data_IF_051395836110
#
_entry.id   IF_051395836110
#
_cell.length_a   1.000
_cell.length_b   1.000
_cell.length_c   1.000
_cell.angle_alpha   90.00
_cell.angle_beta   90.00
_cell.angle_gamma   90.00
#
_symmetry.space_group_name_H-M   'P 1'
#
loop_
_entity.id
_entity.type
_entity.pdbx_description
1 polymer ?
#
# COMPACT_ATOMS: atom_id res chain seq x y z
N UNK A 1 37.24 6.73 -3.98
CA UNK A 1 37.50 6.42 -5.35
C UNK A 1 37.03 7.54 -5.29
N UNK A 2 37.63 9.61 -5.15
CA UNK A 2 36.37 10.60 -5.28
C UNK A 2 36.16 11.05 -6.11
N UNK A 3 35.36 11.43 -7.05
CA UNK A 3 35.05 12.48 -8.25
C UNK A 3 33.43 13.11 -7.97
N UNK A 4 33.74 14.16 -7.06
CA UNK A 4 33.23 15.69 -7.40
C UNK A 4 32.30 16.02 -7.74
N UNK A 5 31.34 16.98 -6.87
CA UNK A 5 30.61 17.91 -6.71
C UNK A 5 30.82 18.56 -8.25
N UNK A 6 29.44 19.21 -8.56
CA UNK A 6 29.38 20.39 -9.27
C UNK A 6 27.82 20.91 -8.98
N UNK A 7 28.10 22.16 -8.84
CA UNK A 7 26.81 23.09 -7.74
C UNK A 7 25.50 23.43 -9.17
N UNK A 8 24.59 23.79 -8.75
CA UNK A 8 23.84 24.60 -9.33
C UNK A 8 22.67 25.08 -8.52
N UNK A 9 23.77 26.52 -8.10
CA UNK A 9 23.06 27.55 -7.34
C UNK A 9 22.44 28.50 -8.69
N UNK A 10 20.68 28.42 -9.20
CA UNK A 10 20.56 29.52 -9.27
C UNK A 10 19.02 29.81 -10.30
N UNK A 11 18.29 28.96 -9.40
CA UNK A 11 16.72 29.40 -9.70
C UNK A 11 16.05 29.29 -8.65
N UNK A 12 16.43 30.36 -7.64
CA UNK A 12 15.69 30.95 -6.18
C UNK A 12 14.46 32.15 -6.75
N UNK A 13 13.15 31.86 -7.23
CA UNK A 13 12.36 32.80 -6.90
C UNK A 13 11.27 31.92 -5.92
N UNK A 14 11.00 32.93 -4.71
CA UNK A 14 10.68 32.94 -3.53
C UNK A 14 9.12 32.22 -3.74
N UNK A 15 9.41 30.74 -3.16
CA UNK A 15 7.53 30.39 -2.51
C UNK A 15 7.96 30.62 -1.07
N UNK A 16 7.05 31.80 -1.23
CA UNK A 16 7.23 32.22 0.61
C UNK A 16 6.09 31.50 1.56
N UNK A 17 7.32 31.05 2.43
CA UNK A 17 6.80 29.95 3.24
C UNK A 17 5.89 30.35 4.62
N UNK A 18 6.25 31.86 4.39
CA UNK A 18 4.98 32.09 5.75
C UNK A 18 4.02 32.52 4.99
N UNK A 19 3.54 32.43 4.02
CA UNK A 19 2.14 32.54 2.59
C UNK A 19 1.16 31.31 3.48
N UNK A 20 2.05 29.94 3.32
CA UNK A 20 2.07 28.83 3.96
C UNK A 20 1.58 28.58 5.62
N UNK A 21 2.05 29.10 6.46
CA UNK A 21 2.14 29.33 7.71
C UNK A 21 0.72 30.04 7.50
N UNK A 22 0.65 30.99 6.89
CA UNK A 22 -0.88 32.19 7.34
C UNK A 22 -2.11 31.10 6.84
N UNK A 23 -2.36 30.23 5.47
CA UNK A 23 -3.28 29.66 4.66
C UNK A 23 -3.51 28.89 6.04
N UNK A 24 -2.80 27.90 6.66
CA UNK A 24 -3.13 26.79 7.16
C UNK A 24 -3.58 27.37 9.25
N UNK A 25 -3.27 28.80 9.55
CA UNK A 25 -3.77 29.18 10.62
C UNK A 25 -5.42 30.04 10.53
N UNK A 26 -5.40 30.06 9.16
CA UNK A 26 -6.66 30.74 8.60
C UNK A 26 -7.58 29.74 8.61
N UNK A 27 -7.74 28.18 8.21
CA UNK A 27 -8.36 27.35 8.21
C UNK A 27 -8.67 26.87 9.61
N UNK A 28 -7.70 26.75 10.55
CA UNK A 28 -7.86 26.41 12.22
C UNK A 28 -8.68 27.54 12.51
N UNK A 29 -8.79 28.85 12.64
CA UNK A 29 -9.60 29.45 12.78
C UNK A 29 -11.10 29.42 12.39
N UNK A 30 -11.71 28.84 11.36
CA UNK A 30 -12.66 28.25 11.33
C UNK A 30 -13.58 27.16 11.71
N UNK A 31 -12.66 26.26 11.81
CA UNK A 31 -12.96 25.23 12.83
C UNK A 31 -13.45 25.47 14.38
N UNK A 32 -13.34 26.33 14.55
CA UNK A 32 -13.12 26.69 15.60
C UNK A 32 -14.76 27.58 16.34
N UNK A 33 -15.56 27.42 15.57
CA UNK A 33 -17.35 27.78 15.30
C UNK A 33 -18.35 26.37 15.42
N UNK A 34 -17.76 25.38 15.09
CA UNK A 34 -18.83 24.22 15.25
C UNK A 34 -18.53 23.85 16.27
N UNK A 35 -19.56 23.78 17.08
CA UNK A 35 -19.72 22.78 18.51
C UNK A 35 -20.79 22.52 18.07
N UNK A 36 -20.39 20.91 18.29
CA UNK A 36 -21.13 19.63 18.27
C UNK A 36 -21.37 18.56 16.91
N UNK A 37 -20.70 18.94 16.37
CA UNK A 37 -20.83 18.01 15.59
C UNK A 37 -19.79 16.35 14.97
N UNK A 38 -18.75 15.71 16.39
CA UNK A 38 -17.85 14.66 15.83
C UNK A 38 -18.50 13.22 15.79
N UNK A 39 -19.61 13.37 15.95
CA UNK A 39 -19.87 11.80 15.86
C UNK A 39 -20.53 11.40 14.61
N UNK A 40 -21.09 12.05 13.64
CA UNK A 40 -22.09 12.12 12.65
C UNK A 40 -20.81 11.85 11.77
N UNK A 41 -19.60 12.68 11.79
CA UNK A 41 -18.81 12.51 10.36
C UNK A 41 -18.17 11.19 10.89
N UNK A 42 -17.86 10.69 11.91
CA UNK A 42 -16.86 9.52 12.30
C UNK A 42 -17.34 8.23 11.91
N UNK A 43 -19.54 8.26 12.08
CA UNK A 43 -20.39 7.28 11.26
C UNK A 43 -20.16 7.18 9.92
N UNK A 44 -20.31 8.42 9.45
CA UNK A 44 -20.28 7.95 8.06
C UNK A 44 -18.86 7.60 7.21
N UNK A 45 -17.81 8.32 8.24
CA UNK A 45 -16.45 7.35 7.66
C UNK A 45 -16.45 6.08 7.62
N UNK A 46 -16.88 5.53 9.01
CA UNK A 46 -17.20 4.19 9.22
C UNK A 46 -17.95 3.42 8.68
N UNK A 47 -19.52 4.02 8.07
CA UNK A 47 -20.35 3.64 7.80
C UNK A 47 -20.16 3.66 6.11
N UNK A 48 -19.57 4.36 5.10
CA UNK A 48 -19.12 4.14 3.90
C UNK A 48 -18.03 3.11 3.82
N UNK A 49 -17.13 3.21 4.59
CA UNK A 49 -16.33 1.72 4.66
C UNK A 49 -16.71 -0.34 4.83
N UNK A 50 -17.76 0.21 5.08
CA UNK A 50 -18.59 -0.98 5.75
C UNK A 50 -19.68 -1.68 5.00
N UNK A 51 -20.52 -0.93 4.22
CA UNK A 51 -21.13 -0.96 3.78
C UNK A 51 -21.26 -1.08 1.77
N UNK A 52 -20.53 -0.15 1.67
CA UNK A 52 -20.44 -0.53 -0.27
C UNK A 52 -19.36 -1.22 -0.47
N UNK A 53 -17.94 -1.29 0.28
CA UNK A 53 -17.03 -2.28 0.09
C UNK A 53 -17.01 -3.79 -0.15
N UNK A 54 -17.94 -4.39 0.77
CA UNK A 54 -17.98 -5.74 0.35
C UNK A 54 -18.93 -6.12 -0.75
N UNK A 55 -20.16 -5.71 -0.72
CA UNK A 55 -20.94 -5.36 -2.21
C UNK A 55 -20.41 -5.39 -3.25
N UNK A 56 -19.34 -4.40 -3.11
CA UNK A 56 -19.17 -3.91 -4.65
C UNK A 56 -17.75 -4.97 -4.53
N UNK A 57 -17.25 -5.55 -4.05
CA UNK A 57 -15.78 -6.78 -4.07
C UNK A 57 -16.92 -7.79 -4.22
N UNK A 58 -17.83 -8.38 -3.60
CA UNK A 58 -18.70 -9.62 -4.37
C UNK A 58 -18.88 -9.37 -5.72
N UNK A 59 -19.30 -8.01 -6.14
CA UNK A 59 -19.68 -8.06 -7.62
C UNK A 59 -18.43 -7.89 -8.32
N UNK A 60 -17.65 -7.58 -8.44
CA UNK A 60 -16.35 -7.25 -8.86
C UNK A 60 -16.16 -8.78 -9.09
N UNK A 61 -16.39 -9.81 -7.96
CA UNK A 61 -15.75 -11.01 -7.42
C UNK A 61 -16.76 -12.02 -8.90
N UNK A 62 -17.78 -11.93 -8.48
CA UNK A 62 -19.04 -11.79 -9.76
C UNK A 62 -18.80 -11.51 -11.04
N UNK A 63 -18.13 -10.58 -11.59
CA UNK A 63 -18.34 -10.18 -12.98
C UNK A 63 -17.73 -11.29 -13.59
N UNK A 64 -18.37 -11.50 -15.02
CA UNK A 64 -17.96 -12.83 -15.94
C UNK A 64 -16.80 -12.64 -16.06
N UNK A 65 -15.79 -13.47 -16.24
CA UNK A 65 -14.91 -13.54 -16.02
C UNK A 65 -14.21 -13.66 -17.69
N UNK A 66 -15.18 -13.33 -18.18
CA UNK A 66 -14.74 -13.95 -19.79
C UNK A 66 -15.72 -12.48 -20.70
N UNK A 67 -15.77 -10.97 -20.14
CA UNK A 67 -16.72 -10.10 -20.78
C UNK A 67 -15.37 -9.14 -21.34
N UNK A 68 -14.20 -9.64 -21.40
CA UNK A 68 -13.30 -8.97 -22.65
C UNK A 68 -13.29 -9.55 -24.04
N UNK A 69 -12.75 -8.65 -24.93
CA UNK A 69 -12.41 -8.72 -26.54
C UNK A 69 -11.25 -9.74 -26.28
N UNK A 70 -11.32 -11.06 -26.96
CA UNK A 70 -10.19 -11.74 -27.04
C UNK A 70 -9.12 -11.15 -27.86
N UNK A 71 -8.94 -10.02 -28.09
CA UNK A 71 -8.04 -8.94 -28.64
C UNK A 71 -7.38 -8.71 -27.67
N UNK A 72 -8.11 -8.11 -26.50
CA UNK A 72 -7.02 -7.13 -25.22
C UNK A 72 -6.58 -8.26 -24.56
N UNK A 73 -5.40 -8.17 -24.22
CA UNK A 73 -4.68 -9.22 -23.35
C UNK A 73 -4.51 -8.80 -21.68
N UNK A 74 -5.36 -7.60 -21.48
CA UNK A 74 -5.93 -7.51 -20.48
C UNK A 74 -7.27 -7.53 -20.17
N UNK A 75 -8.12 -7.82 -20.88
CA UNK A 75 -9.61 -7.81 -20.95
C UNK A 75 -10.41 -7.04 -20.68
N UNK A 76 -10.11 -5.46 -20.77
CA UNK A 76 -10.67 -4.36 -20.14
C UNK A 76 -12.08 -4.52 -20.16
N UNK A 77 -13.23 -4.65 -19.65
CA UNK A 77 -14.19 -3.93 -19.63
C UNK A 77 -15.14 -3.52 -18.79
N UNK A 78 -16.30 -2.52 -18.88
CA UNK A 78 -16.39 -1.49 -17.72
C UNK A 78 -17.00 -2.45 -16.08
N UNK A 79 -16.43 -1.94 -15.54
CA UNK A 79 -16.88 -2.73 -14.12
C UNK A 79 -18.28 -2.73 -13.77
N UNK A 80 -19.26 -2.00 -14.01
CA UNK A 80 -20.57 -1.91 -13.43
C UNK A 80 -21.31 -1.52 -14.83
N UNK A 81 -21.27 -2.98 -15.71
CA UNK A 81 -22.32 -3.30 -17.37
C UNK A 81 -23.07 -2.38 -17.05
N UNK A 82 -24.23 -3.15 -16.01
CA UNK A 82 -25.54 -2.82 -15.57
C UNK A 82 -25.59 -0.99 -15.31
N UNK A 83 -24.68 -0.72 -14.93
CA UNK A 83 -24.79 0.56 -14.51
C UNK A 83 -24.21 2.16 -15.14
N UNK A 84 -24.37 1.42 -16.59
CA UNK A 84 -23.22 2.35 -17.82
C UNK A 84 -24.64 3.47 -17.97
N UNK A 85 -25.44 3.53 -17.40
CA UNK A 85 -26.92 4.62 -17.77
C UNK A 85 -25.48 5.99 -16.99
N UNK A 86 -24.88 5.77 -16.00
CA UNK A 86 -24.15 6.79 -15.01
C UNK A 86 -23.10 6.88 -15.82
N UNK A 87 -22.78 8.09 -16.25
CA UNK A 87 -21.41 8.91 -17.09
C UNK A 87 -20.00 8.41 -15.94
N UNK A 88 -20.28 8.90 -14.77
CA UNK A 88 -18.81 8.25 -13.85
C UNK A 88 -18.37 6.82 -13.77
N UNK A 89 -19.64 6.00 -14.15
CA UNK A 89 -19.52 4.40 -14.29
C UNK A 89 -18.42 3.76 -15.51
N UNK A 90 -18.47 4.89 -16.61
CA UNK A 90 -17.54 4.41 -17.87
C UNK A 90 -16.32 4.70 -17.68
N UNK A 91 -15.73 5.46 -16.85
CA UNK A 91 -14.13 5.35 -16.51
C UNK A 91 -13.33 4.11 -16.17
N UNK A 92 -14.28 3.86 -15.70
CA UNK A 92 -13.52 2.48 -14.80
C UNK A 92 -13.57 1.08 -15.41
N UNK A 93 -12.20 0.09 -15.73
CA UNK A 93 -12.38 -0.65 -16.91
C UNK A 93 -11.54 -1.77 -15.56
N UNK A 94 -12.42 -3.19 -15.25
CA UNK A 94 -12.37 -4.13 -14.71
C UNK A 94 -12.02 -5.53 -15.61
N UNK A 95 -10.65 -5.90 -15.62
CA UNK A 95 -9.96 -7.09 -16.11
C UNK A 95 -9.23 -7.73 -15.54
N UNK A 96 -8.42 -8.71 -16.51
CA UNK A 96 -7.46 -9.15 -15.58
C UNK A 96 -6.45 -9.59 -16.62
N UNK A 97 -5.13 -10.09 -16.70
CA UNK A 97 -4.14 -10.89 -17.10
C UNK A 97 -3.38 -12.06 -17.01
N UNK A 98 -3.74 -12.94 -17.49
CA UNK A 98 -3.02 -14.90 -17.14
C UNK A 98 -1.17 -14.32 -17.86
N UNK A 99 -1.04 -14.76 -16.24
CA UNK A 99 0.29 -15.33 -16.65
C UNK A 99 1.15 -16.34 -16.18
N UNK A 100 2.63 -16.67 -16.52
CA UNK A 100 3.43 -18.08 -16.18
C UNK A 100 3.06 -18.15 -14.44
N UNK A 101 3.10 -18.87 -13.86
CA UNK A 101 3.08 -19.15 -12.42
C UNK A 101 4.64 -19.31 -12.34
N UNK A 102 5.09 -19.92 -13.26
CA UNK A 102 6.50 -20.44 -13.68
C UNK A 102 6.96 -19.95 -14.36
N UNK A 103 7.82 -18.43 -14.29
CA UNK A 103 8.38 -17.72 -15.61
C UNK A 103 10.24 -18.77 -15.86
N UNK A 104 10.62 -20.01 -14.70
CA UNK A 104 11.45 -20.30 -15.07
C UNK A 104 11.31 -21.97 -15.93
N UNK A 105 10.11 -22.04 -15.77
CA UNK A 105 9.93 -23.66 -16.58
C UNK A 105 8.59 -23.23 -17.49
N UNK A 106 9.02 -23.14 -18.86
CA UNK A 106 8.00 -23.10 -19.89
C UNK A 106 7.12 -24.17 -19.91
N UNK A 107 7.62 -25.50 -19.19
CA UNK A 107 7.11 -26.56 -19.40
C UNK A 107 5.97 -26.46 -18.09
N UNK A 108 5.68 -25.54 -17.26
CA UNK A 108 5.03 -25.74 -16.20
C UNK A 108 3.80 -24.85 -16.84
N UNK A 109 2.10 -25.96 -17.08
CA UNK A 109 1.11 -25.36 -17.66
C UNK A 109 0.30 -24.30 -16.37
N UNK A 110 0.49 -24.24 -15.25
CA UNK A 110 0.42 -23.32 -14.68
C UNK A 110 0.37 -21.77 -14.83
N UNK A 111 -0.76 -21.30 -14.29
CA UNK A 111 -0.96 -19.78 -14.50
C UNK A 111 -1.27 -19.04 -13.46
N UNK A 112 -0.99 -18.05 -13.05
CA UNK A 112 -1.39 -17.14 -12.11
C UNK A 112 -2.14 -15.96 -13.09
N UNK A 113 -3.50 -15.51 -12.63
CA UNK A 113 -4.20 -14.42 -13.25
C UNK A 113 -4.38 -13.44 -12.06
N UNK A 114 -3.93 -12.14 -12.60
CA UNK A 114 -3.61 -11.08 -12.26
C UNK A 114 -5.30 -10.00 -12.37
N UNK A 115 -5.79 -9.59 -11.56
CA UNK A 115 -6.83 -8.86 -11.35
C UNK A 115 -6.56 -7.45 -11.45
N UNK A 116 -6.94 -6.98 -12.43
CA UNK A 116 -6.84 -5.31 -12.54
C UNK A 116 -8.09 -4.66 -12.89
N UNK A 117 -7.43 -3.27 -12.62
CA UNK A 117 -8.61 -1.82 -12.77
C UNK A 117 -7.97 -1.35 -13.02
N UNK A 118 -8.43 -0.44 -13.82
CA UNK A 118 -8.21 1.18 -14.73
C UNK A 118 -9.08 2.15 -14.11
N UNK A 119 -8.48 3.34 -14.05
CA UNK A 119 -9.55 4.78 -14.19
C UNK A 119 -8.55 5.16 -15.80
N UNK A 120 -9.91 5.06 -16.53
CA UNK A 120 -9.31 5.52 -18.20
C UNK A 120 -9.61 7.53 -17.80
N UNK A 121 -9.06 7.73 -18.43
CA UNK A 121 -9.08 9.40 -18.44
C UNK A 121 -9.42 10.24 -18.90
N UNK A 122 -9.98 9.69 -19.96
CA UNK A 122 -10.62 9.68 -21.19
C UNK A 122 -11.73 8.84 -21.68
N UNK A 123 -12.11 9.25 -22.51
CA UNK A 123 -13.29 8.16 -23.32
C UNK A 123 -12.79 7.04 -24.36
N UNK A 124 -11.62 7.44 -24.50
CA UNK A 124 -10.34 6.17 -25.10
C UNK A 124 -9.47 6.09 -24.08
N UNK A 125 -8.50 4.98 -23.73
CA UNK A 125 -7.33 4.32 -23.46
C UNK A 125 -6.24 6.21 -24.29
N UNK A 126 -5.42 6.02 -22.94
CA UNK A 126 -4.64 7.34 -23.24
C UNK A 126 -3.56 6.57 -23.74
N UNK A 127 -2.57 7.67 -24.20
CA UNK A 127 -0.80 6.97 -24.71
C UNK A 127 -0.04 6.33 -23.79
N UNK A 128 -0.46 6.32 -22.40
CA UNK A 128 0.75 6.55 -21.55
C UNK A 128 -0.45 5.65 -20.40
N UNK A 129 0.13 4.80 -19.45
CA UNK A 129 -0.84 4.40 -18.23
C UNK A 129 0.19 5.05 -17.24
N UNK A 130 -0.38 5.34 -15.45
CA UNK A 130 0.49 4.85 -14.53
C UNK A 130 0.23 3.75 -14.13
N UNK A 131 0.79 2.67 -13.80
CA UNK A 131 0.81 1.60 -13.52
C UNK A 131 1.28 1.73 -11.38
N UNK A 132 0.19 1.75 -10.60
CA UNK A 132 0.20 1.90 -9.56
C UNK A 132 0.08 0.73 -8.37
N UNK A 133 1.23 0.70 -7.73
CA UNK A 133 0.73 -0.46 -6.30
C UNK A 133 0.97 0.33 -4.83
N UNK A 134 0.37 -0.05 -3.78
CA UNK A 134 0.44 0.65 -2.41
C UNK A 134 1.33 -0.07 -1.39
N UNK A 135 2.14 -1.24 -2.04
CA UNK A 135 2.75 -1.52 -1.10
C UNK A 135 2.09 -3.00 -0.11
N UNK A 136 2.62 -2.68 1.12
CA UNK A 136 2.33 -4.08 1.99
C UNK A 136 3.37 -4.58 2.26
N UNK A 137 3.67 -5.99 1.60
CA UNK A 137 3.39 -7.07 0.64
C UNK A 137 1.79 -6.79 0.93
N UNK A 138 1.07 -7.34 0.52
CA UNK A 138 -0.26 -8.21 0.47
C UNK A 138 -1.73 -6.97 0.24
N UNK A 139 -1.31 -5.78 0.48
CA UNK A 139 -2.38 -4.65 0.00
C UNK A 139 -2.97 -5.01 -1.77
N UNK A 140 -4.08 -4.82 -1.91
CA UNK A 140 -5.27 -4.51 -2.97
C UNK A 140 -4.52 -3.57 -3.64
N UNK A 141 -3.88 -3.49 -4.83
CA UNK A 141 -3.51 -2.76 -5.61
C UNK A 141 -5.31 -2.26 -6.61
N UNK A 142 -5.72 -2.94 -7.17
CA UNK A 142 -7.27 -2.64 -7.02
C UNK A 142 -8.32 -2.10 -6.36
N UNK A 143 -8.05 -2.21 -5.16
CA UNK A 143 -9.10 -1.50 -4.25
C UNK A 143 -8.19 0.19 -4.29
N UNK A 144 -7.00 -0.20 -4.79
CA UNK A 144 -6.19 1.17 -4.07
C UNK A 144 -6.24 2.20 -5.33
N UNK A 145 -6.16 1.75 -6.32
CA UNK A 145 -6.55 2.45 -7.70
C UNK A 145 -8.05 2.90 -7.80
N UNK A 146 -9.02 2.26 -7.18
CA UNK A 146 -10.41 3.04 -6.56
C UNK A 146 -10.34 4.61 -5.68
N UNK A 147 -9.66 4.62 -4.81
CA UNK A 147 -9.46 5.22 -3.94
C UNK A 147 -8.61 6.22 -4.65
N UNK A 148 -7.63 6.12 -5.48
CA UNK A 148 -6.38 7.42 -5.76
C UNK A 148 -6.17 7.65 -7.37
N UNK A 149 -6.97 6.43 -8.10
CA UNK A 149 -6.88 6.61 -9.38
C UNK A 149 -7.29 8.11 -10.07
N UNK A 150 -8.41 8.44 -9.96
CA UNK A 150 -8.20 10.00 -10.33
C UNK A 150 -7.55 11.23 -10.32
N UNK A 151 -7.42 11.23 -8.58
CA UNK A 151 -6.52 11.59 -8.14
C UNK A 151 -5.20 11.89 -8.64
N UNK A 152 -4.60 10.63 -8.61
CA UNK A 152 -3.44 10.70 -9.53
C UNK A 152 -3.34 11.06 -10.69
N UNK A 153 -4.35 10.48 -11.72
CA UNK A 153 -4.58 10.89 -13.16
C UNK A 153 -4.20 12.52 -13.00
N UNK A 154 -5.11 13.44 -12.38
CA UNK A 154 -5.38 14.61 -12.10
C UNK A 154 -3.88 15.51 -11.80
N UNK A 155 -3.51 14.87 -10.54
CA UNK A 155 -2.27 15.63 -10.04
C UNK A 155 -1.19 15.78 -10.19
N UNK A 156 -0.86 14.54 -11.20
CA UNK A 156 0.33 14.01 -11.43
C UNK A 156 0.36 14.70 -13.27
N UNK A 157 -0.50 14.27 -14.36
CA UNK A 157 -0.76 14.56 -15.08
C UNK A 157 -1.88 15.13 -16.24
N UNK A 158 -2.51 15.89 -15.22
CA UNK A 158 -3.98 16.53 -15.78
C UNK A 158 -4.92 15.87 -16.34
N UNK A 159 -5.23 14.70 -16.12
CA UNK A 159 -5.79 13.84 -16.74
C UNK A 159 -5.61 13.65 -18.16
N UNK A 160 -4.45 13.48 -18.49
CA UNK A 160 -3.83 13.06 -19.63
C UNK A 160 -3.32 11.41 -19.94
N UNK A 161 -3.23 10.85 -18.74
CA UNK A 161 -2.39 9.18 -18.60
C UNK A 161 -3.67 8.95 -17.68
N UNK A 162 -4.52 7.31 -18.00
CA UNK A 162 -4.98 6.56 -17.67
C UNK A 162 -4.11 5.61 -15.87
N UNK A 163 -4.50 5.56 -15.30
CA UNK A 163 -4.35 4.45 -14.42
C UNK A 163 -4.63 3.32 -13.82
N UNK A 164 -3.56 2.44 -13.78
CA UNK A 164 -3.80 1.07 -13.31
C UNK A 164 -3.23 0.93 -12.50
N UNK A 165 -4.49 0.17 -11.32
CA UNK A 165 -4.07 -0.83 -10.17
C UNK A 165 -4.05 -2.43 -10.55
N UNK A 166 -3.31 -3.35 -10.06
CA UNK A 166 -3.21 -4.52 -9.99
C UNK A 166 -3.15 -5.19 -8.77
N UNK A 167 -3.70 -6.33 -8.57
CA UNK A 167 -3.67 -7.21 -7.56
C UNK A 167 -2.28 -8.20 -7.73
N UNK A 168 -0.96 -8.11 -6.84
CA UNK A 168 -0.04 -9.04 -6.81
C UNK A 168 -0.40 -10.70 -6.92
N UNK A 169 0.47 -11.69 -7.55
CA UNK A 169 -0.12 -12.81 -7.46
C UNK A 169 -0.51 -12.96 -6.24
N UNK A 170 -1.19 -14.31 -5.35
CA UNK A 170 -1.68 -14.63 -4.48
C UNK A 170 -2.48 -13.69 -3.65
N UNK A 171 -2.52 -11.82 -4.04
CA UNK A 171 -3.22 -11.12 -3.13
C UNK A 171 -4.82 -11.15 -3.95
N UNK A 172 -5.25 -10.66 -2.94
CA UNK A 172 -6.94 -10.29 -3.11
C UNK A 172 -7.53 -11.12 -4.02
N UNK A 173 -7.98 -10.33 -4.67
CA UNK A 173 -8.27 -10.98 -6.00
C UNK A 173 -7.65 -11.84 -7.42
N UNK A 174 -6.32 -11.97 -7.30
CA UNK A 174 -5.62 -12.78 -8.05
C UNK A 174 -5.40 -13.88 -7.37
N UNK A 175 -5.42 -14.58 -8.30
CA UNK A 175 -5.51 -16.13 -8.43
C UNK A 175 -3.74 -16.93 -8.78
N UNK A 176 -3.60 -18.10 -8.26
CA UNK A 176 -3.98 -18.78 -6.87
C UNK A 176 -3.99 -17.67 -6.13
N UNK A 177 -5.44 -17.87 -4.84
CA UNK A 177 -5.42 -17.02 -3.93
C UNK A 177 -4.35 -17.48 -2.90
N UNK A 178 -3.70 -17.03 -1.98
CA UNK A 178 -3.08 -17.07 -0.68
C UNK A 178 -3.96 -17.09 0.35
N UNK A 179 -3.80 -17.75 1.16
CA UNK A 179 -4.26 -17.77 2.25
C UNK A 179 -3.84 -19.09 3.07
N UNK A 180 -3.11 -19.05 4.39
CA UNK A 180 -2.74 -19.91 4.81
C UNK A 180 -3.72 -20.57 6.04
N UNK A 181 -4.73 -19.90 6.23
CA UNK A 181 -6.12 -20.23 6.76
C UNK A 181 -7.21 -20.46 6.11
N UNK A 182 -7.82 -21.76 6.79
CA UNK A 182 -8.90 -22.52 5.60
C UNK A 182 -9.90 -21.88 5.92
N UNK A 183 -10.20 -21.26 7.03
CA UNK A 183 -11.43 -20.22 7.13
C UNK A 183 -11.31 -18.77 7.46
N UNK A 184 -11.58 -17.66 7.21
CA UNK A 184 -11.38 -16.38 8.00
C UNK A 184 -11.33 -16.29 9.18
N UNK A 185 -12.32 -16.80 9.95
CA UNK A 185 -12.24 -17.13 11.72
C UNK A 185 -10.60 -17.90 12.14
N UNK A 186 -10.71 -18.32 11.39
CA UNK A 186 -9.04 -19.37 12.21
C UNK A 186 -8.07 -18.08 11.79
N UNK A 187 -7.94 -17.23 10.74
CA UNK A 187 -7.39 -16.50 10.63
C UNK A 187 -7.08 -15.17 11.68
N UNK A 188 -8.64 -14.71 12.49
CA UNK A 188 -8.79 -14.41 13.29
C UNK A 188 -8.66 -14.60 14.70
N UNK A 189 -8.63 -16.04 14.77
CA UNK A 189 -8.21 -16.66 16.22
C UNK A 189 -7.10 -16.59 16.03
N UNK A 190 -6.32 -16.75 15.18
CA UNK A 190 -4.84 -16.37 15.17
C UNK A 190 -4.15 -15.52 15.30
N UNK A 191 -4.90 -14.40 14.85
CA UNK A 191 -4.40 -13.10 15.07
C UNK A 191 -4.31 -12.70 16.38
N UNK A 192 -5.06 -12.93 17.65
CA UNK A 192 -5.84 -12.82 18.94
C UNK A 192 -4.78 -13.47 19.95
N UNK A 193 -3.63 -14.57 19.35
CA UNK A 193 -2.60 -15.03 19.66
C UNK A 193 -1.44 -14.59 19.53
N UNK A 194 -0.87 -14.24 18.40
CA UNK A 194 0.20 -13.96 18.22
C UNK A 194 0.68 -12.15 17.82
N UNK A 195 -0.56 -11.41 17.90
CA UNK A 195 -0.28 -9.98 17.76
C UNK A 195 -0.68 -9.40 18.83
N UNK A 196 -0.21 -10.32 20.23
CA UNK A 196 -0.39 -10.05 21.81
C UNK A 196 0.89 -9.32 21.46
N UNK A 197 0.87 -7.92 22.17
CA UNK A 197 1.56 -7.36 22.87
C UNK A 197 2.67 -7.96 23.93
N UNK A 198 3.55 -8.72 23.89
CA UNK A 198 3.99 -9.33 24.83
C UNK A 198 5.22 -8.26 25.24
N UNK A 199 5.32 -7.95 26.29
CA UNK A 199 6.39 -7.39 27.26
C UNK A 199 7.48 -7.91 27.11
N UNK A 200 8.73 -7.27 27.02
CA UNK A 200 9.80 -8.09 27.06
C UNK A 200 10.32 -8.93 28.25
N UNK A 201 9.46 -10.69 27.92
CA UNK A 201 9.94 -11.31 28.60
C UNK A 201 11.57 -11.45 29.30
N UNK A 202 11.58 -11.77 30.80
CA UNK A 202 12.55 -12.07 31.44
C UNK A 202 13.11 -12.97 30.73
N UNK A 203 12.30 -13.97 30.02
CA UNK A 203 12.97 -14.96 29.59
C UNK A 203 12.91 -14.71 27.51
N UNK A 204 14.01 -14.04 27.36
CA UNK A 204 13.91 -13.69 25.44
C UNK A 204 14.46 -14.54 25.14
N UNK A 205 14.77 -15.62 25.36
CA UNK A 205 14.86 -17.15 24.61
C UNK A 205 13.96 -17.92 24.48
N UNK A 206 12.61 -18.05 25.01
CA UNK A 206 11.43 -18.61 25.44
C UNK A 206 10.99 -17.82 24.53
N UNK A 207 10.41 -16.15 24.34
CA UNK A 207 9.91 -15.58 23.93
C UNK A 207 10.51 -15.65 21.63
N UNK A 208 11.55 -16.03 21.65
CA UNK A 208 12.37 -16.52 20.10
C UNK A 208 11.92 -17.85 19.78
N UNK A 209 11.99 -18.80 20.69
CA UNK A 209 11.20 -19.98 20.22
C UNK A 209 9.80 -19.99 20.24
N UNK A 210 8.92 -19.34 21.01
CA UNK A 210 7.67 -18.94 20.44
C UNK A 210 6.99 -18.51 19.33
N UNK A 211 8.01 -17.68 19.22
CA UNK A 211 7.66 -17.03 17.87
C UNK A 211 8.11 -17.74 16.66
N UNK A 212 9.56 -18.51 16.99
CA UNK A 212 9.60 -19.32 15.86
C UNK A 212 8.83 -20.73 15.06
N UNK A 213 8.15 -21.21 16.84
CA UNK A 213 6.71 -21.75 16.50
C UNK A 213 5.61 -21.10 16.08
N UNK A 214 5.26 -20.39 15.83
CA UNK A 214 4.48 -19.50 15.52
C UNK A 214 4.63 -19.41 13.77
N UNK A 215 6.21 -19.06 13.47
CA UNK A 215 6.26 -18.67 12.12
C UNK A 215 6.19 -20.49 11.11
N UNK A 216 6.33 -21.53 12.31
CA UNK A 216 6.68 -22.82 11.79
C UNK A 216 5.81 -23.14 11.49
N UNK A 217 4.35 -23.16 12.23
CA UNK A 217 3.23 -23.49 12.43
C UNK A 217 2.32 -22.94 11.04
N UNK A 218 2.77 -21.44 10.87
CA UNK A 218 1.95 -20.90 9.71
C UNK A 218 2.79 -21.20 8.54
N UNK A 219 4.11 -21.50 7.89
CA UNK A 219 4.51 -22.22 7.32
C UNK A 219 3.94 -23.69 6.56
N UNK A 220 4.18 -24.23 7.39
CA UNK A 220 3.35 -25.64 7.45
C UNK A 220 1.97 -25.83 7.58
N UNK A 221 1.23 -24.85 7.40
CA UNK A 221 0.25 -24.74 6.69
C UNK A 221 -0.28 -23.60 5.32
N UNK A 222 0.51 -23.39 5.14
CA UNK A 222 0.53 -22.51 4.03
C UNK A 222 1.16 -23.76 2.83
N UNK A 223 2.09 -24.45 3.37
CA UNK A 223 2.39 -25.37 2.60
C UNK A 223 1.40 -26.97 2.66
N UNK A 224 0.89 -27.23 3.44
CA UNK A 224 0.12 -28.14 3.31
C UNK A 224 -0.85 -27.90 2.21
N UNK A 225 -1.82 -26.67 2.44
CA UNK A 225 -2.56 -26.21 1.34
C UNK A 225 -2.49 -25.72 -0.11
N UNK A 226 -1.15 -25.10 0.09
CA UNK A 226 -0.26 -25.15 -1.41
C UNK A 226 0.59 -25.83 -2.10
N UNK A 227 1.27 -26.54 -1.39
CA UNK A 227 2.42 -26.98 -1.89
C UNK A 227 3.75 -26.13 -2.13
N UNK A 228 4.20 -26.09 -3.66
CA UNK A 228 4.93 -25.26 -4.11
C UNK A 228 4.65 -23.79 -4.09
N UNK A 229 3.39 -23.67 -4.58
CA UNK A 229 2.80 -22.50 -5.09
C UNK A 229 3.84 -21.30 -4.49
N UNK A 230 3.91 -21.30 -3.18
CA UNK A 230 4.61 -20.27 -2.19
C UNK A 230 6.20 -19.30 -3.07
N UNK A 231 6.70 -20.84 -3.86
CA UNK A 231 8.31 -20.30 -4.54
C UNK A 231 8.03 -19.43 -4.84
N UNK A 232 6.66 -18.79 -5.86
CA UNK A 232 6.19 -18.33 -7.11
C UNK A 232 5.62 -16.98 -6.78
N UNK A 233 5.87 -16.61 -5.72
CA UNK A 233 5.44 -15.38 -5.02
C UNK A 233 5.70 -14.19 -4.65
N UNK A 234 7.28 -14.39 -5.51
CA UNK A 234 8.17 -13.41 -4.80
C UNK A 234 8.17 -12.16 -5.38
N UNK A 235 8.76 -11.07 -4.98
CA UNK A 235 8.50 -9.48 -5.66
C UNK A 235 9.62 -10.11 -6.88
N UNK A 236 10.83 -10.96 -6.83
CA UNK A 236 11.17 -10.84 -8.53
C UNK A 236 10.26 -11.99 -9.62
N UNK A 237 9.45 -12.51 -8.99
CA UNK A 237 7.69 -12.82 -9.75
C UNK A 237 6.75 -11.51 -10.19
N UNK A 238 6.39 -10.97 -8.92
CA UNK A 238 5.77 -9.79 -9.15
C UNK A 238 6.29 -8.64 -10.26
N UNK A 239 8.01 -8.28 -10.55
CA UNK A 239 8.25 -7.99 -11.27
C UNK A 239 8.30 -8.06 -12.54
N UNK A 240 8.31 -9.52 -13.46
CA UNK A 240 7.85 -10.51 -14.24
C UNK A 240 6.48 -9.96 -14.69
N UNK A 241 5.70 -9.86 -13.44
CA UNK A 241 4.28 -9.97 -13.88
C UNK A 241 3.99 -8.14 -14.40
N UNK A 242 4.80 -7.02 -13.46
CA UNK A 242 4.56 -5.89 -14.21
C UNK A 242 4.96 -5.47 -15.32
N UNK A 243 5.97 -6.38 -15.70
CA UNK A 243 6.42 -6.42 -17.20
C UNK A 243 5.54 -6.88 -18.09
N UNK A 244 4.86 -7.77 -17.65
CA UNK A 244 4.00 -8.70 -18.93
C UNK A 244 2.70 -7.60 -18.78
N UNK A 245 2.07 -6.63 -17.55
CA UNK A 245 0.94 -5.80 -17.21
C UNK A 245 1.80 -4.29 -18.46
N UNK A 246 3.20 -4.56 -19.08
CA UNK A 246 3.54 -3.24 -19.32
C UNK A 246 3.21 -3.36 -21.05
N UNK A 247 3.72 -4.99 -21.23
CA UNK A 247 3.56 -5.28 -22.75
C UNK A 247 2.25 -5.23 -22.94
N UNK A 248 1.21 -5.95 -21.84
CA UNK A 248 0.04 -5.70 -22.47
C UNK A 248 -1.02 -4.50 -22.65
N UNK A 249 0.05 -3.54 -22.00
CA UNK A 249 -0.36 -1.94 -22.36
C UNK A 249 -0.13 -1.50 -23.62
N UNK A 250 0.79 -2.26 -24.05
CA UNK A 250 1.22 -1.77 -25.20
C UNK A 250 1.90 -0.48 -24.62
N UNK A 251 3.09 -0.14 -23.48
CA UNK A 251 3.72 0.26 -23.60
C UNK A 251 5.29 0.23 -23.97
N UNK A 252 6.29 0.96 -24.32
CA UNK A 252 7.56 0.76 -24.55
C UNK A 252 8.25 0.80 -23.34
N UNK A 253 8.02 1.18 -22.32
CA UNK A 253 8.26 1.65 -21.45
C UNK A 253 7.31 1.96 -19.88
N UNK A 254 7.90 1.32 -18.80
CA UNK A 254 6.86 1.48 -17.20
C UNK A 254 6.49 3.19 -17.06
N UNK A 255 5.41 3.23 -17.05
CA UNK A 255 5.35 4.47 -16.13
C UNK A 255 4.57 4.48 -15.04
N UNK A 256 5.24 4.75 -13.71
CA UNK A 256 4.52 4.02 -13.06
C UNK A 256 5.22 4.73 -11.39
N UNK A 257 3.82 4.98 -10.15
CA UNK A 257 3.47 5.30 -8.83
C UNK A 257 3.80 4.06 -7.90
N UNK A 258 4.68 3.99 -7.30
CA UNK A 258 4.82 2.69 -6.42
C UNK A 258 5.28 3.12 -5.01
N UNK A 259 4.83 2.72 -4.19
CA UNK A 259 4.26 3.20 -2.34
C UNK A 259 4.93 2.11 -1.69
N UNK A 260 5.80 2.53 -0.74
CA UNK A 260 6.22 1.41 0.36
C UNK A 260 6.88 0.00 -0.24
N UNK A 261 6.74 -0.90 0.21
CA UNK A 261 7.00 -2.41 -0.31
C UNK A 261 6.59 -2.30 -2.19
N UNK A 262 5.57 -1.40 -2.39
CA UNK A 262 5.54 -0.99 -4.25
C UNK A 262 7.40 -0.45 -4.52
N UNK A 263 8.21 0.20 -4.11
CA UNK A 263 9.48 0.22 -4.40
C UNK A 263 9.97 -0.65 -4.56
N UNK A 264 10.20 -2.01 -3.61
CA UNK A 264 10.73 -3.06 -3.78
C UNK A 264 10.67 -3.66 -4.89
N UNK A 265 9.23 -3.79 -5.49
CA UNK A 265 8.71 -3.98 -6.76
C UNK A 265 9.39 -3.25 -7.93
N UNK A 266 9.39 -1.75 -7.51
CA UNK A 266 10.17 -0.61 -8.58
C UNK A 266 11.76 -1.14 -8.69
N UNK A 267 12.34 -1.35 -7.47
CA UNK A 267 13.61 -1.26 -7.82
C UNK A 267 14.05 -3.09 -8.37
N UNK A 268 13.39 -3.73 -7.55
CA UNK A 268 13.37 -5.28 -8.97
C UNK A 268 12.83 -4.75 -10.23
N UNK A 269 11.79 -4.46 -10.65
CA UNK A 269 12.08 -4.27 -11.83
C UNK A 269 12.50 -3.80 -12.35
N UNK A 270 13.18 -2.42 -11.97
CA UNK A 270 14.69 -1.91 -12.89
C UNK A 270 16.10 -2.25 -12.97
N UNK A 271 16.20 -2.91 -12.08
CA UNK A 271 17.23 -4.36 -11.88
C UNK A 271 17.23 -5.13 -13.14
N UNK A 272 15.89 -5.67 -13.42
CA UNK A 272 16.02 -7.01 -14.62
C UNK A 272 15.28 -6.40 -15.40
N UNK A 273 14.75 -5.24 -15.89
CA UNK A 273 14.65 -4.77 -17.18
C UNK A 273 14.64 -3.55 -17.18
N UNK A 274 16.19 -3.00 -17.33
CA UNK A 274 16.80 -1.55 -17.02
C UNK A 274 16.46 -1.27 -18.72
N UNK A 275 16.41 -1.22 -19.41
CA UNK A 275 15.86 -1.17 -20.87
C UNK A 275 14.02 -0.60 -20.93
N UNK A 276 13.38 -1.02 -20.21
CA UNK A 276 12.14 -1.11 -20.04
C UNK A 276 11.30 0.39 -18.97
N UNK A 277 12.44 0.93 -18.16
CA UNK A 277 12.37 1.77 -17.47
C UNK A 277 11.81 3.34 -17.91
N UNK A 278 10.46 3.66 -17.64
CA UNK A 278 10.55 4.88 -18.49
C UNK A 278 10.25 5.93 -17.20
N UNK A 279 8.93 6.32 -17.14
CA UNK A 279 8.75 7.61 -15.51
C UNK A 279 8.39 6.68 -14.08
N UNK A 280 9.35 6.05 -13.26
CA UNK A 280 8.71 5.98 -12.47
C UNK A 280 9.59 6.67 -11.23
N UNK A 281 7.78 6.79 -10.27
CA UNK A 281 8.42 7.12 -8.99
C UNK A 281 8.02 6.19 -7.97
N UNK A 282 9.15 6.46 -6.48
CA UNK A 282 9.23 5.09 -5.64
C UNK A 282 9.01 6.20 -4.39
N UNK A 283 7.59 5.57 -3.81
CA UNK A 283 7.76 6.91 -2.55
C UNK A 283 7.65 5.93 -1.46
N UNK A 284 8.21 6.36 -0.22
CA UNK A 284 8.74 5.37 1.17
C UNK A 284 9.72 4.36 0.41
N UNK A 285 10.78 4.63 0.18
CA UNK A 285 11.48 3.68 -0.16
C UNK A 285 12.39 2.74 1.00
N UNK A 286 12.00 1.18 1.86
CA UNK A 286 12.88 0.70 2.52
C UNK A 286 14.06 0.61 2.06
N UNK A 287 15.08 0.55 2.78
CA UNK A 287 16.30 0.19 2.32
C UNK A 287 16.61 -1.29 2.75
N UNK A 288 17.07 -1.64 1.49
CA UNK A 288 16.71 -3.56 1.32
C UNK A 288 17.70 -3.66 0.51
N UNK A 289 19.40 -3.71 1.36
CA UNK A 289 20.59 -4.07 1.21
C UNK A 289 20.84 -5.96 1.08
N UNK A 290 19.80 -6.55 1.80
CA UNK A 290 19.96 -8.13 2.12
C UNK A 290 18.09 -8.44 2.32
N UNK A 291 17.52 -8.81 1.49
CA UNK A 291 16.31 -9.25 1.25
C UNK A 291 16.21 -10.26 2.25
N UNK A 292 17.09 -11.36 2.97
CA UNK A 292 17.18 -12.35 3.74
C UNK A 292 17.34 -12.02 4.97
N UNK A 293 17.56 -10.70 4.99
CA UNK A 293 17.51 -10.78 6.84
C UNK A 293 16.70 -9.75 7.55
N UNK A 294 15.68 -10.46 7.95
CA UNK A 294 14.13 -10.29 8.55
C UNK A 294 14.31 -8.77 9.28
N UNK A 295 15.56 -8.50 9.61
CA UNK A 295 15.57 -7.07 10.76
C UNK A 295 16.36 -6.13 9.63
N UNK A 296 16.57 -6.46 8.52
CA UNK A 296 17.76 -4.80 8.28
C UNK A 296 16.78 -3.62 7.80
N UNK A 297 15.83 -3.80 7.45
CA UNK A 297 15.00 -2.62 7.25
C UNK A 297 13.85 -2.40 8.82
N UNK A 298 13.89 -3.30 9.53
CA UNK A 298 12.69 -3.27 10.81
C UNK A 298 14.16 -2.42 12.00
N UNK A 299 15.30 -2.91 12.34
CA UNK A 299 15.74 -1.83 13.09
C UNK A 299 16.28 -0.57 12.32
N UNK A 300 16.50 -0.19 11.40
CA UNK A 300 16.43 0.93 10.62
C UNK A 300 15.06 1.90 10.75
N UNK A 301 14.11 1.22 10.39
CA UNK A 301 12.85 1.42 10.79
C UNK A 301 12.46 2.34 12.26
N UNK A 302 13.56 1.11 13.14
CA UNK A 302 13.20 1.79 14.78
C UNK A 302 13.48 2.99 15.08
N UNK A 303 15.04 3.49 14.27
CA UNK A 303 15.59 4.43 14.93
C UNK A 303 14.79 5.64 14.30
N UNK A 304 14.54 5.64 13.02
CA UNK A 304 13.66 6.61 12.30
C UNK A 304 11.99 6.78 13.13
N UNK A 305 11.57 5.61 13.49
CA UNK A 305 10.13 6.20 14.47
C UNK A 305 10.81 6.36 15.61
N UNK A 306 11.38 6.14 16.26
CA UNK A 306 11.55 6.72 17.81
C UNK A 306 11.81 8.00 17.81
N UNK A 307 12.71 8.22 16.70
CA UNK A 307 12.92 10.05 16.70
C UNK A 307 11.43 10.66 16.23
N UNK A 308 11.27 10.10 14.92
CA UNK A 308 9.44 10.66 14.90
C UNK A 308 8.50 10.43 15.79
N UNK A 309 8.54 9.36 16.92
CA UNK A 309 7.74 9.31 17.88
C UNK A 309 7.95 10.60 19.03
N UNK A 310 9.32 10.85 19.44
CA UNK A 310 9.98 11.39 19.95
C UNK A 310 9.76 13.08 19.84
N UNK A 311 10.31 13.10 18.74
CA UNK A 311 10.31 14.65 18.36
C UNK A 311 9.55 14.71 17.63
N UNK A 312 8.76 14.18 16.98
CA UNK A 312 7.49 14.53 16.28
C UNK A 312 6.19 14.52 16.87
N UNK A 313 5.81 13.48 17.53
CA UNK A 313 4.55 13.34 18.23
C UNK A 313 4.49 13.39 19.75
N UNK A 314 5.68 13.24 20.10
CA UNK A 314 5.71 13.86 21.68
C UNK A 314 5.95 15.42 21.62
N UNK A 315 7.13 15.63 20.91
CA UNK A 315 7.55 17.00 21.07
C UNK A 315 6.12 18.24 20.56
N UNK A 316 5.75 17.43 19.72
CA UNK A 316 4.34 18.74 19.26
C UNK A 316 2.91 18.19 20.49
N UNK A 317 3.19 17.47 20.74
CA UNK A 317 1.68 17.00 22.26
C UNK A 317 2.61 18.18 23.22
N UNK A 318 4.07 17.89 23.84
CA UNK A 318 4.43 19.45 24.69
C UNK A 318 4.45 20.37 24.24
N UNK A 319 4.53 20.89 22.83
CA UNK A 319 4.41 22.16 22.61
C UNK A 319 2.90 22.37 22.32
N UNK A 320 1.76 21.91 22.25
CA UNK A 320 0.38 21.82 22.64
C UNK A 320 -0.40 21.94 24.06
N UNK A 321 0.59 21.92 24.85
CA UNK A 321 0.49 21.83 26.19
C UNK A 321 -1.24 20.82 26.60
N UNK A 322 -1.41 20.99 28.17
CA UNK A 322 -2.25 19.85 28.34
C UNK A 322 -3.95 20.49 27.82
N UNK A 323 -3.87 21.56 27.41
CA UNK A 323 -5.23 22.16 26.32
C UNK A 323 -5.25 21.69 24.97
N UNK A 324 -3.86 21.67 24.42
CA UNK A 324 -4.04 20.75 23.27
C UNK A 324 -3.58 19.38 22.75
N UNK A 325 -3.14 18.79 23.83
CA UNK A 325 -2.81 17.33 23.86
C UNK A 325 -3.15 16.35 25.37
N UNK A 326 -4.27 15.46 24.62
CA UNK A 326 -4.74 14.80 25.90
C UNK A 326 -3.98 14.03 26.68
N UNK A 327 -2.86 13.55 25.74
CA UNK A 327 -1.53 12.92 26.64
C UNK A 327 -0.87 13.84 27.77
N UNK A 328 -0.86 14.73 28.00
CA UNK A 328 -0.03 15.74 28.39
C UNK A 328 -0.67 16.45 29.41
N UNK A 329 -0.32 16.71 31.00
CA UNK A 329 -0.53 17.29 31.98
C UNK A 329 0.38 18.51 31.89
N UNK A 330 -0.45 19.30 32.74
CA UNK A 330 0.20 20.63 32.92
C UNK A 330 2.11 20.65 33.26
N UNK A 331 2.41 19.49 34.02
CA UNK A 331 3.31 19.08 34.48
C UNK A 331 4.34 18.49 33.20
N UNK A 332 4.06 18.43 32.27
CA UNK A 332 4.66 17.70 31.30
C UNK A 332 5.45 18.77 30.49
N UNK A 333 6.62 19.42 30.93
CA UNK A 333 7.22 20.14 29.89
C UNK A 333 8.19 19.80 29.26
N UNK A 334 7.99 18.84 28.73
CA UNK A 334 9.22 18.04 28.21
C UNK A 334 9.19 16.53 27.55
N UNK A 335 9.90 16.53 26.45
CA UNK A 335 9.16 14.71 25.66
C UNK A 335 9.86 13.96 26.51
N UNK A 336 10.83 14.24 27.50
CA UNK A 336 11.05 13.09 28.36
C UNK A 336 9.41 12.90 30.00
N UNK A 337 9.22 13.99 30.04
CA UNK A 337 8.00 13.62 31.25
C UNK A 337 7.24 12.95 30.68
N UNK A 338 6.52 13.45 29.73
CA UNK A 338 5.44 13.20 28.56
C UNK A 338 5.70 11.55 29.02
N UNK A 339 6.84 11.31 28.25
CA UNK A 339 7.08 10.13 27.71
C UNK A 339 7.29 9.54 28.83
N UNK A 340 7.59 9.54 29.95
CA UNK A 340 7.24 9.03 31.12
C UNK A 340 6.29 8.44 31.69
N UNK A 341 5.18 9.83 31.37
CA UNK A 341 3.36 9.16 31.79
C UNK A 341 2.90 8.06 30.59
N UNK A 342 3.58 8.48 28.89
CA UNK A 342 2.30 8.04 28.26
C UNK A 342 3.18 6.33 28.59
N UNK A 343 4.72 6.11 29.30
CA UNK A 343 5.03 4.97 29.27
C UNK A 343 3.95 4.05 30.92
N UNK A 344 3.58 5.03 31.61
CA UNK A 344 2.87 4.85 32.90
C UNK A 344 1.59 4.34 32.44
N UNK A 345 1.01 5.15 31.40
CA UNK A 345 -0.41 4.97 31.02
C UNK A 345 -0.44 3.32 30.38
N UNK A 346 0.46 2.80 29.40
CA UNK A 346 0.67 1.37 28.76
C UNK A 346 1.00 0.89 30.06
N UNK A 347 1.28 0.96 30.88
CA UNK A 347 1.89 -0.17 32.15
C UNK A 347 0.16 -0.53 32.56
N UNK A 348 -0.39 0.19 32.36
CA UNK A 348 -1.93 0.37 33.41
C UNK A 348 -2.88 -0.58 32.48
N UNK A 349 -2.26 -0.65 31.26
CA UNK A 349 -3.41 -1.36 29.85
C UNK A 349 -2.95 -3.24 30.10
N UNK A 350 -1.08 -2.98 30.65
CA UNK A 350 -1.04 -4.69 30.58
C UNK A 350 -1.59 -4.93 31.97
#
# INVERSE_FOLDING_TARGET
MVISMIPLEKAASQVDIDEMSKAVHRRSLWASRLKNLPLLTLLSYYLSSLSLGPLLFERIRKHPRDTGSDSDPLHLAPCFPEAASNKNTTHWKCGYLDVPLDYTNSSDPRTARLAIVMYQAGKKKSKRTIVINPGGPGASGTAYVWRVGETVSKNYTDHTYDVLGFDPRGVNMSTPHWSCYEHDAYRDRWALVTQQARETTKEPKKHLRMQASFYEAMWESCEARFGDVGRFLSTAFVARDLDSIRAALNEEELTAYLVSYGTAIGSTYAQMFPDRVGRVLMDGCPVIHDQRKLFDSAARALDNITDAFNDGFLGECVRSGAKGCALAEEKDTSVESLQKRVRSILDKLL
#
